data_IF_219330460053
#
_entry.id   IF_219330460053
#
_cell.length_a   1.000
_cell.length_b   1.000
_cell.length_c   1.000
_cell.angle_alpha   90.00
_cell.angle_beta   90.00
_cell.angle_gamma   90.00
#
_symmetry.space_group_name_H-M   'P 1'
#
loop_
_entity.id
_entity.type
_entity.pdbx_description
1 polymer ?
#
# COMPACT_ATOMS: atom_id res chain seq x y z
N UNK A 1 -1.67 -18.23 6.96
CA UNK A 1 -1.91 -19.14 6.80
C UNK A 1 -3.59 -19.56 6.45
N UNK A 2 -4.05 -19.12 6.74
CA UNK A 2 -5.65 -18.81 6.32
C UNK A 2 -5.71 -18.58 4.75
N UNK A 3 -5.51 -17.50 4.30
CA UNK A 3 -5.49 -17.37 2.58
C UNK A 3 -4.29 -18.39 1.93
N UNK A 4 -3.35 -18.78 2.41
CA UNK A 4 -3.03 -20.28 1.41
C UNK A 4 -3.71 -20.95 1.28
N UNK A 5 -4.28 -21.34 2.17
CA UNK A 5 -5.56 -22.68 2.20
C UNK A 5 -6.96 -22.47 1.28
N UNK A 6 -7.01 -21.52 1.86
CA UNK A 6 -8.38 -20.74 0.32
C UNK A 6 -7.49 -20.63 -0.78
N UNK A 7 -6.66 -20.02 -1.22
CA UNK A 7 -6.21 -20.25 -2.67
C UNK A 7 -5.62 -21.49 -3.37
N UNK A 8 -5.78 -22.68 -2.15
CA UNK A 8 -5.60 -23.80 -3.20
C UNK A 8 -6.71 -24.29 -3.38
N UNK A 9 -7.51 -24.03 -2.27
CA UNK A 9 -9.30 -24.69 -2.84
C UNK A 9 -10.53 -23.64 -3.56
N UNK A 10 -10.68 -22.20 -2.71
CA UNK A 10 -11.37 -21.31 -3.65
C UNK A 10 -10.59 -20.78 -4.64
N UNK A 11 -9.47 -21.02 -5.37
CA UNK A 11 -8.56 -20.14 -6.23
C UNK A 11 -8.24 -18.86 -5.75
N UNK A 12 -7.66 -17.84 -6.66
CA UNK A 12 -7.06 -16.44 -6.00
C UNK A 12 -8.51 -15.35 -6.18
N UNK A 13 -9.72 -15.79 -6.44
CA UNK A 13 -10.94 -14.72 -6.35
C UNK A 13 -11.80 -14.89 -5.01
N UNK A 14 -11.67 -13.48 -4.65
CA UNK A 14 -12.66 -13.36 -2.79
C UNK A 14 -13.79 -13.18 -3.17
N UNK A 15 -14.31 -13.44 -3.93
CA UNK A 15 -15.98 -12.77 -4.11
C UNK A 15 -16.16 -11.75 -3.97
N UNK A 16 -15.20 -10.95 -3.85
CA UNK A 16 -15.94 -9.40 -4.16
C UNK A 16 -15.54 -9.22 -5.60
N UNK A 17 -17.02 -8.75 -6.25
CA UNK A 17 -16.36 -8.40 -7.74
C UNK A 17 -15.73 -7.29 -8.22
N UNK A 18 -15.10 -6.54 -7.22
CA UNK A 18 -14.44 -5.20 -7.97
C UNK A 18 -12.30 -5.80 -7.63
N UNK A 19 -12.38 -7.02 -7.42
CA UNK A 19 -11.56 -7.47 -7.35
C UNK A 19 -11.28 -8.69 -8.32
N UNK A 20 -12.35 -8.91 -9.14
CA UNK A 20 -12.22 -9.78 -10.15
C UNK A 20 -11.35 -8.98 -11.66
N UNK A 21 -11.55 -7.72 -11.88
CA UNK A 21 -10.15 -7.11 -12.61
C UNK A 21 -10.52 -5.32 -12.15
N UNK A 22 -9.29 -5.24 -11.17
CA UNK A 22 -9.02 -4.32 -10.63
C UNK A 22 -8.45 -3.30 -11.60
N UNK A 23 -8.24 -1.91 -11.66
CA UNK A 23 -7.91 -1.09 -12.03
C UNK A 23 -6.08 -1.17 -11.81
N UNK A 24 -5.50 -0.09 -12.54
CA UNK A 24 -4.35 -0.21 -12.62
C UNK A 24 -3.94 0.55 -11.10
N UNK A 25 -2.71 0.61 -10.75
CA UNK A 25 -2.29 1.18 -9.41
C UNK A 25 -2.13 2.69 -10.16
N UNK A 26 -2.58 3.22 -11.49
CA UNK A 26 -1.93 4.64 -11.67
C UNK A 26 -3.26 5.41 -11.91
N UNK A 27 -4.38 4.04 -12.10
CA UNK A 27 -5.74 4.63 -12.27
C UNK A 27 -6.29 5.20 -10.95
N UNK A 28 -6.01 3.80 -10.06
CA UNK A 28 -6.32 4.26 -8.11
C UNK A 28 -5.56 5.49 -7.69
N UNK A 29 -4.27 5.43 -8.40
CA UNK A 29 -3.51 6.78 -7.70
C UNK A 29 -3.96 8.09 -8.11
N UNK A 30 -4.34 8.45 -9.66
CA UNK A 30 -5.15 9.47 -10.22
C UNK A 30 -6.59 9.84 -9.11
N UNK A 31 -6.95 8.27 -8.69
CA UNK A 31 -8.68 8.45 -7.89
C UNK A 31 -8.53 9.65 -6.83
N UNK A 32 -7.08 8.76 -5.73
CA UNK A 32 -6.97 8.89 -4.44
C UNK A 32 -6.47 10.62 -4.47
N UNK A 33 -5.23 11.46 -5.62
CA UNK A 33 -5.13 12.33 -5.79
C UNK A 33 -6.32 13.41 -6.07
N UNK A 34 -6.99 13.15 -6.77
CA UNK A 34 -8.31 13.95 -7.27
C UNK A 34 -9.42 13.85 -5.93
N UNK A 35 -9.30 12.62 -5.26
CA UNK A 35 -10.53 12.55 -4.26
C UNK A 35 -9.85 13.78 -3.12
N UNK A 36 -8.48 13.37 -3.02
CA UNK A 36 -7.72 14.32 -2.03
C UNK A 36 -7.85 15.83 -2.17
N UNK A 37 -7.90 16.18 -3.29
CA UNK A 37 -7.95 17.87 -3.84
C UNK A 37 -6.57 18.32 -4.16
N UNK A 38 -5.51 18.10 -3.60
CA UNK A 38 -4.15 18.22 -4.08
C UNK A 38 -3.29 17.27 -3.32
N UNK A 39 -2.17 16.78 -4.01
CA UNK A 39 -0.66 15.95 -3.57
C UNK A 39 -0.29 16.29 -1.79
N UNK A 40 -0.65 17.73 -1.70
CA UNK A 40 -0.66 18.25 -0.23
C UNK A 40 -1.48 17.71 0.59
N UNK A 41 -2.68 17.56 0.32
CA UNK A 41 -3.94 17.16 1.07
C UNK A 41 -3.71 15.51 1.44
N UNK A 42 -3.06 15.08 0.48
CA UNK A 42 -3.03 13.94 0.62
C UNK A 42 -1.76 13.33 1.18
N UNK A 43 -0.62 13.96 0.97
CA UNK A 43 0.03 13.68 1.98
C UNK A 43 0.13 14.06 3.36
N UNK A 44 -1.29 14.97 3.79
CA UNK A 44 -1.10 15.11 5.05
C UNK A 44 -2.20 14.18 5.63
N UNK A 45 -2.65 13.81 4.62
CA UNK A 45 -3.71 12.74 4.91
C UNK A 45 -2.62 11.52 5.82
N UNK A 46 -1.64 10.64 4.68
CA UNK A 46 -0.94 9.95 4.66
C UNK A 46 -0.23 9.86 6.12
N UNK A 47 0.58 10.91 6.28
CA UNK A 47 1.23 11.53 7.55
C UNK A 47 0.50 11.33 8.55
N UNK A 48 -1.22 11.65 8.70
CA UNK A 48 -2.18 11.27 9.75
C UNK A 48 -2.09 9.69 10.21
N UNK A 49 -1.93 8.92 8.79
CA UNK A 49 -1.76 7.57 9.08
C UNK A 49 -0.96 7.06 9.60
N UNK A 50 0.50 7.41 9.63
CA UNK A 50 1.56 6.75 10.32
C UNK A 50 1.75 7.45 11.33
N UNK A 51 0.94 8.58 11.96
CA UNK A 51 1.10 9.01 13.59
C UNK A 51 0.09 7.80 14.51
N UNK A 52 -1.28 7.41 13.57
CA UNK A 52 -2.10 6.80 13.80
C UNK A 52 -1.35 4.98 14.03
N UNK A 53 -0.22 4.60 13.97
CA UNK A 53 0.68 3.64 13.44
C UNK A 53 -0.44 2.72 12.27
N UNK A 54 -1.07 3.39 11.42
CA UNK A 54 -2.06 2.42 10.47
C UNK A 54 -1.65 2.38 9.06
N UNK A 55 -0.58 1.99 9.46
CA UNK A 55 0.39 1.46 8.43
C UNK A 55 0.01 0.37 7.16
N UNK A 56 -1.18 -0.30 7.51
CA UNK A 56 -1.26 -1.47 6.56
C UNK A 56 -2.32 -0.71 5.44
N UNK A 57 -2.81 0.35 6.48
CA UNK A 57 -3.97 1.21 5.32
C UNK A 57 -3.51 2.60 4.33
N UNK A 58 -1.63 3.18 5.15
CA UNK A 58 -1.27 3.70 4.23
C UNK A 58 -0.72 3.06 3.09
N UNK A 59 0.01 1.58 3.54
CA UNK A 59 0.44 0.78 2.18
C UNK A 59 -0.32 0.82 1.05
N UNK A 60 -1.92 0.65 0.92
CA UNK A 60 -3.23 0.35 0.44
C UNK A 60 -2.66 1.62 -1.23
N UNK A 61 -2.87 2.87 0.09
CA UNK A 61 -2.69 4.22 -0.85
C UNK A 61 -1.43 4.16 -1.35
N UNK A 62 -0.61 4.24 -0.70
CA UNK A 62 0.92 4.96 -1.01
C UNK A 62 1.07 4.24 -2.21
N UNK A 63 1.35 2.80 -2.70
CA UNK A 63 1.72 1.99 -3.80
C UNK A 63 0.87 2.64 -5.04
N UNK A 64 -0.39 3.39 -4.82
CA UNK A 64 -1.04 3.49 -6.25
C UNK A 64 -0.97 5.33 -6.22
N UNK A 65 -0.21 5.99 -5.69
CA UNK A 65 0.15 7.38 -5.59
C UNK A 65 1.77 7.40 -6.08
N UNK A 66 2.30 6.47 -5.87
CA UNK A 66 3.81 6.31 -5.83
C UNK A 66 3.63 6.08 -7.42
N UNK A 67 3.00 5.11 -8.27
CA UNK A 67 2.97 5.18 -9.87
C UNK A 67 2.33 6.04 -10.43
N UNK A 68 1.99 7.32 -9.78
CA UNK A 68 1.44 8.36 -10.46
C UNK A 68 2.50 9.64 -10.50
N UNK A 69 3.16 10.10 -9.33
CA UNK A 69 4.23 11.45 -9.07
C UNK A 69 5.23 10.53 -8.10
N UNK A 70 6.37 9.38 -8.84
CA UNK A 70 6.88 9.03 -7.38
C UNK A 70 8.26 9.80 -6.88
N UNK A 71 8.28 10.97 -7.19
CA UNK A 71 9.61 12.08 -6.36
C UNK A 71 8.56 12.83 -5.26
N UNK A 72 7.32 12.70 -4.93
CA UNK A 72 6.84 13.39 -4.27
C UNK A 72 6.22 11.87 -3.03
N UNK A 73 6.18 11.09 -3.51
CA UNK A 73 5.78 9.77 -2.89
C UNK A 73 6.65 8.75 -1.94
N UNK A 74 8.08 8.89 -2.84
CA UNK A 74 8.73 7.77 -2.67
C UNK A 74 9.76 7.75 -1.44
N UNK A 75 9.64 8.89 -0.54
CA UNK A 75 10.17 9.24 0.82
C UNK A 75 9.30 8.66 1.83
N UNK A 76 8.11 9.19 1.59
CA UNK A 76 6.54 8.34 2.58
C UNK A 76 6.49 6.86 2.06
N UNK A 77 6.57 6.07 1.39
CA UNK A 77 6.67 4.76 0.49
C UNK A 77 7.88 4.29 1.64
N UNK A 78 9.14 4.52 1.33
CA UNK A 78 10.05 3.84 2.14
C UNK A 78 9.77 3.97 4.15
N UNK A 79 9.54 5.05 4.25
CA UNK A 79 8.96 5.39 5.95
C UNK A 79 8.12 4.67 5.91
N UNK A 80 6.56 4.22 5.56
CA UNK A 80 5.66 3.34 5.78
C UNK A 80 6.13 1.97 5.64
N UNK A 81 7.16 1.51 4.20
CA UNK A 81 7.18 0.09 4.31
C UNK A 81 8.35 -0.48 5.72
N UNK A 82 9.12 0.55 6.24
CA UNK A 82 10.37 0.29 6.95
C UNK A 82 9.28 0.22 8.41
N UNK A 83 8.48 0.79 8.57
CA UNK A 83 7.44 0.93 9.89
C UNK A 83 6.85 -0.47 10.02
N UNK A 84 6.61 -1.40 8.98
CA UNK A 84 5.68 -2.16 8.50
C UNK A 84 6.29 -3.53 9.11
N UNK A 85 7.93 -3.20 8.56
CA UNK A 85 9.00 -4.22 8.31
C UNK A 85 9.11 -3.97 10.06
N UNK A 86 9.35 -3.34 10.69
CA UNK A 86 9.55 -3.37 12.16
C UNK A 86 8.58 -3.87 13.26
N UNK A 87 7.39 -3.46 12.78
CA UNK A 87 6.31 -4.66 13.33
C UNK A 87 6.18 -6.01 13.09
N UNK A 88 6.34 -6.21 11.85
CA UNK A 88 6.32 -7.67 11.23
C UNK A 88 7.06 -8.67 12.18
N UNK A 89 6.43 -10.06 12.75
CA UNK A 89 7.28 -10.67 13.39
C UNK A 89 7.64 -12.01 12.08
N UNK A 90 7.31 -12.35 11.35
CA UNK A 90 7.76 -13.15 10.21
C UNK A 90 9.00 -12.54 9.79
N UNK A 91 9.85 -13.04 9.54
CA UNK A 91 11.11 -12.86 8.96
C UNK A 91 11.23 -12.38 7.35
N UNK A 92 10.30 -12.84 6.34
CA UNK A 92 9.98 -13.52 4.83
C UNK A 92 9.39 -12.25 4.88
N UNK A 93 8.55 -11.98 5.62
CA UNK A 93 7.37 -10.45 5.23
C UNK A 93 7.99 -9.36 5.78
N UNK A 94 9.01 -9.19 6.32
CA UNK A 94 10.21 -8.06 6.72
C UNK A 94 10.75 -7.93 5.58
N UNK A 95 11.44 -9.15 4.84
CA UNK A 95 12.32 -8.73 3.61
C UNK A 95 11.53 -8.67 2.91
N UNK A 96 9.90 -9.14 2.46
CA UNK A 96 9.07 -8.44 1.41
C UNK A 96 9.33 -6.54 2.02
N UNK A 97 8.99 -6.36 2.77
CA UNK A 97 8.60 -4.96 3.15
C UNK A 97 9.88 -4.22 2.76
N UNK A 98 10.98 -4.48 2.60
CA UNK A 98 12.28 -3.98 3.16
C UNK A 98 13.33 -3.92 1.56
N UNK A 99 12.11 -4.72 0.69
CA UNK A 99 12.65 -5.29 -0.67
C UNK A 99 13.20 -3.85 -2.12
N UNK A 100 12.09 -3.01 -1.75
CA UNK A 100 12.33 -1.52 -2.29
C UNK A 100 12.69 -0.54 -1.47
N UNK A 101 12.91 -0.32 0.04
CA UNK A 101 13.10 0.48 0.73
C UNK A 101 14.80 1.68 0.71
N UNK A 102 16.04 0.33 0.06
CA UNK A 102 17.03 0.71 -0.11
C UNK A 102 17.68 0.87 -1.52
N UNK A 103 16.60 0.96 -2.65
CA UNK A 103 17.14 0.82 -4.32
C UNK A 103 16.33 2.68 -4.58
#
# INVERSE_FOLDING_TARGET
>A
MVNSVWRQYGGWYSGIPSELKPPSLFEMGCAYINMAGSNENLVLFLKSLLSDKKYKEASVIIDSVSAVEPDIYQDLKNLIYSSLSDEESSLMAKGIYNFNVDM
#
